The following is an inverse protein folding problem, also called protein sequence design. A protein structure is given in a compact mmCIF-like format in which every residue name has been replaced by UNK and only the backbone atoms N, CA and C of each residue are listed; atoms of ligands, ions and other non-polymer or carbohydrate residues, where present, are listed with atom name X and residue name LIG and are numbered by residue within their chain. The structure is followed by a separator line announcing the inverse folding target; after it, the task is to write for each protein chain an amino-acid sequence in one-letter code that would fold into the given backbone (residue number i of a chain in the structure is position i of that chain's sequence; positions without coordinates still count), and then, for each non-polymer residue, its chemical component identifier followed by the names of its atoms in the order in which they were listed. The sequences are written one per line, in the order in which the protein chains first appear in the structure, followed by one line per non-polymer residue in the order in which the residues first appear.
data_IF_929359620732
#
_entry.id   IF_929359620732
#
_cell.length_a   1.000
_cell.length_b   1.000
_cell.length_c   1.000
_cell.angle_alpha   90.00
_cell.angle_beta   90.00
_cell.angle_gamma   90.00
#
_symmetry.space_group_name_H-M   'P 1'
#
loop_
_entity.id
_entity.type
_entity.pdbx_description
1 polymer ?
#
# COMPACT_ATOMS: atom_id res chain seq x y z
N UNK A 1 -28.90 23.25 8.25
CA UNK A 1 -27.54 23.37 9.35
C UNK A 1 -26.36 23.17 7.98
N UNK A 2 -25.59 24.58 7.21
CA UNK A 2 -25.09 24.58 6.99
C UNK A 2 -24.06 23.81 6.13
N UNK A 3 -23.96 23.42 5.04
CA UNK A 3 -22.51 22.48 3.99
C UNK A 3 -21.52 24.14 3.79
N UNK A 4 -20.41 23.87 4.76
CA UNK A 4 -19.37 24.65 4.25
C UNK A 4 -18.50 24.07 3.64
N UNK A 5 -18.23 24.42 2.12
CA UNK A 5 -17.08 23.64 1.06
C UNK A 5 -15.91 23.04 2.44
N UNK A 6 -15.71 21.92 2.08
CA UNK A 6 -13.96 21.48 2.33
C UNK A 6 -12.99 22.10 1.43
N UNK A 7 -11.73 22.67 1.90
CA UNK A 7 -10.67 23.11 1.16
C UNK A 7 -10.21 22.23 1.07
N UNK A 8 -9.33 22.09 0.00
CA UNK A 8 -8.12 21.30 -0.83
C UNK A 8 -7.39 21.35 0.34
N UNK A 9 -7.15 19.59 1.02
CA UNK A 9 -6.08 18.99 2.31
C UNK A 9 -4.47 19.43 2.03
N UNK A 10 -3.80 19.83 2.08
CA UNK A 10 -2.63 19.75 2.08
C UNK A 10 -2.51 19.10 3.65
N UNK A 11 -1.84 17.89 3.34
CA UNK A 11 -1.50 16.75 4.20
C UNK A 11 0.16 17.31 5.46
N UNK A 12 -0.08 18.39 5.40
CA UNK A 12 1.25 18.39 6.95
C UNK A 12 0.48 19.38 8.25
N UNK A 13 -0.83 19.63 8.80
CA UNK A 13 -1.03 19.94 9.80
C UNK A 13 -2.18 19.12 10.97
N UNK A 14 -2.18 17.84 10.95
CA UNK A 14 -2.61 17.34 12.27
C UNK A 14 -3.83 17.97 12.58
N UNK A 15 -5.11 17.88 11.48
CA UNK A 15 -6.19 17.93 11.43
C UNK A 15 -6.93 17.87 13.06
N UNK A 16 -7.78 18.86 13.93
CA UNK A 16 -8.06 18.12 14.66
C UNK A 16 -9.03 17.15 15.16
N UNK A 17 -9.57 17.24 13.71
CA UNK A 17 -10.85 16.15 13.36
C UNK A 17 -10.39 14.54 12.84
N UNK A 18 -9.06 14.47 12.34
CA UNK A 18 -8.56 13.18 11.76
C UNK A 18 -8.99 11.55 13.06
N UNK A 19 -9.28 12.00 14.18
CA UNK A 19 -9.46 10.81 14.75
C UNK A 19 -11.38 10.67 15.24
N UNK A 20 -11.84 11.78 14.75
CA UNK A 20 -13.41 11.76 15.13
C UNK A 20 -13.55 11.23 13.59
N UNK A 21 -13.20 11.56 12.83
CA UNK A 21 -13.64 10.76 11.03
C UNK A 21 -12.86 9.63 11.04
N UNK A 22 -11.66 9.22 11.56
CA UNK A 22 -11.30 7.85 11.58
C UNK A 22 -12.42 7.12 12.49
N UNK A 23 -12.75 7.39 13.35
CA UNK A 23 -13.53 6.65 13.93
C UNK A 23 -15.15 6.37 13.41
N UNK A 24 -15.68 7.83 12.10
CA UNK A 24 -16.41 7.98 11.69
C UNK A 24 -16.58 6.99 10.75
N UNK A 25 -15.46 6.63 9.96
CA UNK A 25 -15.54 5.63 8.80
C UNK A 25 -14.16 5.91 7.85
N UNK A 26 -13.93 6.78 7.93
CA UNK A 26 -13.01 7.69 7.01
C UNK A 26 -11.80 6.86 6.66
N UNK A 27 -11.15 6.36 5.59
CA UNK A 27 -10.17 5.81 5.62
C UNK A 27 -8.62 6.72 5.39
N UNK A 28 -8.75 7.66 4.58
CA UNK A 28 -7.72 8.60 4.91
C UNK A 28 -7.08 8.91 6.05
N UNK A 29 -8.21 9.82 6.51
CA UNK A 29 -8.50 9.83 8.33
C UNK A 29 -7.46 8.72 8.99
N UNK A 30 -8.34 7.23 9.04
CA UNK A 30 -7.78 6.39 9.59
C UNK A 30 -6.45 6.25 9.11
N UNK A 31 -5.75 6.17 7.86
CA UNK A 31 -4.55 5.88 7.30
C UNK A 31 -3.35 7.29 7.98
N UNK A 32 -4.24 8.24 8.12
CA UNK A 32 -3.51 9.34 8.98
C UNK A 32 -2.84 9.61 10.15
N UNK A 33 -3.96 9.34 11.23
CA UNK A 33 -3.85 8.77 12.24
C UNK A 33 -2.73 7.34 12.30
N UNK A 34 -2.94 6.43 11.67
CA UNK A 34 -2.10 5.47 11.72
C UNK A 34 -0.93 5.78 11.34
N UNK A 35 -0.60 6.98 10.12
CA UNK A 35 1.06 7.32 10.67
C UNK A 35 1.74 7.59 11.58
N UNK A 36 0.89 8.90 11.93
CA UNK A 36 0.84 9.92 13.31
C UNK A 36 1.69 9.28 14.20
N UNK A 37 0.75 8.21 14.58
CA UNK A 37 0.65 6.83 15.35
C UNK A 37 2.33 6.40 15.88
N UNK A 38 2.50 5.89 14.68
CA UNK A 38 3.69 5.05 14.45
C UNK A 38 5.34 6.37 14.21
N UNK A 39 4.98 7.60 14.00
CA UNK A 39 5.98 8.98 13.96
C UNK A 39 6.14 9.10 15.64
N UNK A 40 4.96 9.13 16.35
CA UNK A 40 5.29 9.08 17.70
C UNK A 40 5.64 8.00 18.74
N UNK A 41 5.78 7.17 18.12
CA UNK A 41 6.36 5.75 18.66
C UNK A 41 5.12 4.53 19.16
N UNK A 42 3.71 4.75 18.87
CA UNK A 42 3.06 3.88 19.24
C UNK A 42 2.33 2.97 17.90
N UNK A 43 3.49 2.20 17.84
CA UNK A 43 3.01 1.04 16.86
C UNK A 43 2.32 0.39 17.07
N UNK A 44 1.18 -0.39 18.11
CA UNK A 44 0.49 -0.66 18.14
C UNK A 44 -0.77 -0.01 17.76
N UNK A 45 -1.13 1.21 17.90
CA UNK A 45 -2.25 2.37 17.53
C UNK A 45 -2.11 2.41 16.01
N UNK A 46 -1.03 2.43 15.57
CA UNK A 46 -0.32 2.75 14.42
C UNK A 46 -0.65 1.98 13.15
N UNK A 47 0.15 0.05 13.64
CA UNK A 47 -0.48 -0.95 13.15
C UNK A 47 -2.07 -1.03 13.03
N UNK A 48 -3.43 -0.76 13.93
CA UNK A 48 -4.55 -1.41 13.81
C UNK A 48 -4.84 0.21 13.61
N UNK A 49 -4.92 1.52 13.52
CA UNK A 49 -5.43 2.23 12.01
C UNK A 49 -4.82 1.58 10.96
N UNK A 50 -4.04 1.49 10.81
CA UNK A 50 -3.73 1.25 9.20
C UNK A 50 -4.39 -0.56 8.90
N UNK A 51 -4.58 -1.16 9.93
CA UNK A 51 -5.29 -1.84 9.13
C UNK A 51 -6.96 -1.90 9.38
N UNK A 52 -7.46 -1.05 10.03
CA UNK A 52 -8.83 -0.64 10.27
C UNK A 52 -9.00 0.78 8.49
N UNK A 53 -8.03 1.38 7.81
CA UNK A 53 -7.45 1.96 6.66
C UNK A 53 -7.52 1.02 5.53
N UNK A 54 -6.78 -0.23 5.74
CA UNK A 54 -6.48 -1.23 4.91
C UNK A 54 -7.97 -1.78 4.48
N UNK A 55 -8.77 -2.61 5.57
CA UNK A 55 -10.11 -2.87 5.84
C UNK A 55 -11.31 -1.86 4.81
N UNK A 56 -10.91 -1.05 4.53
CA UNK A 56 -11.98 0.61 4.04
C UNK A 56 -11.69 0.96 2.78
N UNK A 57 -10.52 0.31 2.36
CA UNK A 57 -10.30 0.32 1.43
C UNK A 57 -8.95 1.29 0.70
N UNK A 58 -7.97 1.63 1.76
CA UNK A 58 -7.42 3.09 1.18
C UNK A 58 -6.22 1.50 0.76
N UNK A 59 -5.83 2.45 -0.23
CA UNK A 59 -4.27 1.89 -1.07
C UNK A 59 -3.01 1.59 -0.47
N UNK A 60 -2.93 2.85 0.33
CA UNK A 60 -1.51 2.83 1.04
C UNK A 60 -1.12 1.59 2.32
N UNK A 61 -2.90 1.53 2.67
CA UNK A 61 -2.84 1.02 4.39
C UNK A 61 -2.56 -0.28 3.53
N UNK A 62 -3.05 -0.29 2.69
CA UNK A 62 -3.05 -2.11 2.01
C UNK A 62 -1.93 -2.75 1.79
N UNK A 63 -1.00 -1.46 1.34
CA UNK A 63 0.26 -1.78 0.67
C UNK A 63 1.07 -1.97 1.74
N UNK A 64 0.69 -1.56 3.25
CA UNK A 64 1.18 -1.61 4.53
C UNK A 64 1.21 -3.28 5.01
N UNK A 65 -0.49 -3.41 4.97
CA UNK A 65 -0.55 -4.67 5.40
C UNK A 65 -0.10 -5.41 4.52
N UNK A 66 0.58 -5.37 3.32
CA UNK A 66 0.80 -6.27 2.21
C UNK A 66 2.05 -6.75 2.04
N UNK A 67 3.18 -5.80 3.13
CA UNK A 67 4.12 -5.79 3.28
C UNK A 67 4.61 -7.20 4.36
N UNK A 68 3.47 -7.77 4.78
CA UNK A 68 3.00 -9.24 5.57
C UNK A 68 4.09 -10.59 4.27
N UNK A 69 4.21 -10.29 3.44
CA UNK A 69 4.64 -11.17 2.59
C UNK A 69 5.85 -11.89 2.71
N UNK A 70 6.98 -10.92 3.67
CA UNK A 70 8.02 -11.35 4.15
C UNK A 70 8.52 -12.26 5.28
N UNK A 71 7.17 -11.72 5.80
CA UNK A 71 7.27 -12.01 7.30
C UNK A 71 6.58 -13.22 7.62
N UNK A 72 5.16 -13.35 6.94
CA UNK A 72 4.06 -14.49 7.16
C UNK A 72 4.51 -15.76 6.49
N UNK A 73 3.84 -16.63 6.71
CA UNK A 73 3.40 -17.94 6.07
C UNK A 73 2.28 -18.68 5.58
N UNK A 74 2.39 -19.48 4.56
CA UNK A 74 0.59 -19.98 5.02
C UNK A 74 -0.32 -19.36 4.22
N UNK A 75 -1.56 -19.31 5.10
CA UNK A 75 -2.43 -18.47 4.81
C UNK A 75 -2.20 -17.00 4.86
N UNK A 76 -1.98 -16.70 6.12
CA UNK A 76 -1.30 -15.52 6.54
C UNK A 76 -0.27 -14.58 5.26
N UNK A 77 0.28 -15.04 4.79
CA UNK A 77 1.11 -14.96 3.17
C UNK A 77 0.21 -14.45 2.06
N UNK A 78 -0.49 -15.82 2.12
CA UNK A 78 -1.81 -15.52 1.00
C UNK A 78 -2.73 -14.42 1.14
N UNK A 79 -3.25 -13.87 1.92
CA UNK A 79 -3.52 -12.61 2.87
C UNK A 79 -3.09 -11.44 2.33
N UNK A 80 -1.86 -11.04 3.21
CA UNK A 80 -0.71 -9.89 2.63
C UNK A 80 -0.84 -10.04 0.96
N UNK A 81 -0.48 -10.74 0.50
CA UNK A 81 -0.42 -10.99 -1.19
C UNK A 81 -1.57 -10.52 -1.61
N UNK A 82 -2.95 -10.80 -1.33
CA UNK A 82 -4.43 -10.07 -2.00
C UNK A 82 -4.27 -8.70 -1.29
N UNK A 83 -4.01 -8.20 -0.11
CA UNK A 83 -3.60 -6.91 -0.27
C UNK A 83 -2.94 -6.06 -1.08
N UNK A 84 -1.72 -6.62 -1.28
CA UNK A 84 -0.71 -6.11 -2.34
C UNK A 84 -1.22 -5.91 -3.66
N UNK A 85 -2.47 -7.18 -4.26
CA UNK A 85 -3.36 -7.22 -5.17
C UNK A 85 -3.92 -5.92 -5.37
N UNK A 86 -4.96 -5.86 -4.31
CA UNK A 86 -5.94 -4.85 -4.35
C UNK A 86 -4.87 -3.33 -4.32
N UNK A 87 -4.20 -3.37 -3.88
CA UNK A 87 -3.51 -1.51 -3.84
C UNK A 87 -2.92 -1.58 -5.15
N UNK A 88 -2.03 -2.44 -5.82
CA UNK A 88 -2.09 -2.47 -7.05
C UNK A 88 -3.00 -2.22 -8.39
N UNK A 89 -4.18 -2.69 -7.91
CA UNK A 89 -5.17 -2.51 -8.66
C UNK A 89 -5.61 -0.71 -8.75
N UNK A 90 -5.03 -0.53 -7.25
CA UNK A 90 -5.96 1.06 -6.92
C UNK A 90 -4.94 2.11 -7.59
N UNK A 91 -3.28 1.14 -8.40
CA UNK A 91 -2.21 2.16 -8.91
C UNK A 91 -1.38 2.84 -7.83
N UNK A 92 -1.00 1.93 -6.83
CA UNK A 92 -0.14 2.13 -5.82
C UNK A 92 1.36 1.50 -6.31
N UNK A 93 1.93 2.06 -6.53
CA UNK A 93 3.63 1.51 -7.37
C UNK A 93 4.27 1.16 -6.47
N UNK A 94 3.87 1.53 -5.08
CA UNK A 94 4.82 0.52 -4.51
C UNK A 94 4.56 -0.68 -4.14
N UNK A 95 3.19 -0.76 -4.45
CA UNK A 95 2.28 -2.38 -3.88
C UNK A 95 2.50 -3.14 -5.66
N UNK A 96 2.60 -2.61 -6.43
CA UNK A 96 3.02 -2.96 -7.92
C UNK A 96 4.48 -3.78 -7.33
N UNK A 97 5.64 -2.92 -7.05
CA UNK A 97 7.01 -3.47 -7.05
C UNK A 97 6.72 -4.98 -6.08
N UNK A 98 6.29 -4.27 -4.53
CA UNK A 98 6.34 -6.03 -3.93
C UNK A 98 5.39 -7.03 -4.08
N UNK A 99 4.08 -6.77 -5.57
CA UNK A 99 3.72 -7.75 -5.80
C UNK A 99 4.09 -8.85 -6.98
N UNK A 100 5.10 -8.00 -7.81
CA UNK A 100 6.01 -8.10 -8.52
C UNK A 100 7.14 -9.17 -7.95
N UNK A 101 7.61 -8.94 -6.95
CA UNK A 101 8.34 -9.59 -5.98
C UNK A 101 7.77 -11.01 -5.50
N UNK A 102 6.41 -10.58 -5.16
CA UNK A 102 5.50 -11.65 -4.60
C UNK A 102 5.29 -12.98 -5.56
N UNK A 103 5.36 -12.13 -6.48
CA UNK A 103 4.56 -13.45 -7.93
C UNK A 103 6.33 -13.94 -8.43
N UNK A 104 7.12 -14.06 -8.21
CA UNK A 104 8.72 -14.16 -8.77
C UNK A 104 8.89 -14.96 -7.69
N UNK A 105 8.77 -14.66 -6.42
CA UNK A 105 9.15 -15.36 -5.52
C UNK A 105 8.00 -16.67 -5.16
N UNK A 106 6.60 -16.87 -5.33
CA UNK A 106 5.83 -17.20 -5.50
C UNK A 106 5.44 -17.07 -3.95
N UNK A 107 5.37 -15.98 -3.06
CA UNK A 107 5.18 -15.35 -1.62
C UNK A 107 3.69 -15.38 -1.80
N UNK A 108 2.81 -16.47 -1.49
CA UNK A 108 1.54 -16.05 -1.12
C UNK A 108 0.43 -16.46 -2.47
N UNK A 109 1.07 -16.44 -3.96
CA UNK A 109 1.11 -16.84 -5.01
C UNK A 109 2.05 -17.76 -5.23
N UNK A 110 1.05 -18.87 -6.17
CA UNK A 110 2.45 -19.84 -7.32
C UNK A 110 3.14 -18.92 -7.89
N UNK A 111 4.26 -19.40 -7.94
CA UNK A 111 5.51 -18.36 -8.78
C UNK A 111 4.86 -18.22 -10.28
N UNK A 112 4.92 -17.06 -10.87
CA UNK A 112 4.34 -16.41 -11.95
C UNK A 112 5.47 -15.03 -12.41
N UNK A 113 6.80 -15.26 -13.10
CA UNK A 113 7.61 -14.46 -13.70
C UNK A 113 7.12 -13.47 -14.15
N UNK A 114 5.74 -13.90 -15.36
CA UNK A 114 5.40 -13.12 -16.40
C UNK A 114 4.48 -12.27 -15.84
N UNK A 115 3.45 -12.30 -14.96
CA UNK A 115 2.53 -11.26 -14.05
C UNK A 115 3.81 -10.55 -13.39
N UNK A 116 4.71 -11.05 -13.16
CA UNK A 116 5.86 -10.24 -12.00
C UNK A 116 6.58 -8.70 -12.79
N UNK A 117 6.69 -9.83 -14.03
CA UNK A 117 7.37 -8.60 -14.94
C UNK A 117 6.48 -7.61 -15.30
N UNK A 118 5.41 -7.87 -16.12
CA UNK A 118 4.14 -6.62 -16.19
C UNK A 118 3.77 -6.08 -14.70
N UNK A 119 3.49 -6.26 -13.59
CA UNK A 119 3.75 -5.54 -12.35
C UNK A 119 5.01 -4.58 -12.09
N UNK A 120 6.10 -5.18 -12.39
CA UNK A 120 7.28 -4.51 -12.56
C UNK A 120 7.37 -3.61 -13.70
N UNK A 121 7.40 -3.62 -14.47
CA UNK A 121 7.12 -2.58 -15.56
C UNK A 121 6.22 -1.49 -15.01
N UNK A 122 4.84 -2.07 -14.87
CA UNK A 122 3.79 -0.73 -14.37
C UNK A 122 4.18 0.00 -13.26
N UNK A 123 5.10 -0.63 -12.14
CA UNK A 123 5.48 0.06 -10.67
C UNK A 123 6.54 1.23 -11.93
N UNK A 124 7.58 0.58 -12.48
CA UNK A 124 8.85 1.73 -13.18
C UNK A 124 8.10 2.64 -14.13
N UNK A 125 7.08 2.53 -14.67
CA UNK A 125 6.58 3.43 -15.47
C UNK A 125 5.76 4.52 -14.78
N UNK A 126 5.48 4.24 -13.69
CA UNK A 126 4.98 5.05 -12.49
C UNK A 126 6.40 5.78 -11.67
N UNK A 127 7.59 5.41 -11.93
CA UNK A 127 9.08 5.94 -11.47
C UNK A 127 9.26 5.25 -10.08
N UNK A 128 8.75 3.95 -9.47
CA UNK A 128 9.22 3.07 -8.75
C UNK A 128 10.67 2.93 -9.36
N UNK A 129 11.82 3.21 -7.85
CA UNK A 129 13.05 3.11 -8.20
C UNK A 129 13.48 2.11 -8.51
N UNK A 130 13.27 1.29 -7.48
CA UNK A 130 13.55 -0.23 -7.64
C UNK A 130 13.30 -0.86 -8.59
N UNK A 131 12.09 -0.92 -9.18
CA UNK A 131 11.34 -1.57 -10.26
C UNK A 131 12.06 -1.08 -11.48
N UNK A 132 12.80 0.28 -11.88
CA UNK A 132 13.27 0.81 -12.75
C UNK A 132 14.73 0.29 -12.57
N UNK A 133 15.42 0.22 -11.67
CA UNK A 133 16.76 -0.83 -11.62
C UNK A 133 17.17 -2.50 -11.57
N UNK A 134 15.62 -2.73 -11.25
CA UNK A 134 15.34 -3.98 -11.31
C UNK A 134 15.57 -4.38 -13.66
N UNK A 135 14.93 -3.65 -13.90
CA UNK A 135 14.61 -3.68 -15.34
C UNK A 135 15.82 -3.34 -16.20
N UNK A 136 16.49 -2.30 -15.59
CA UNK A 136 17.62 -2.11 -15.99
C UNK A 136 18.69 -3.23 -15.75
N UNK A 137 18.65 -3.80 -14.44
CA UNK A 137 19.78 -4.72 -14.47
C UNK A 137 19.79 -5.76 -15.45
N UNK A 138 18.50 -5.65 -15.81
CA UNK A 138 17.83 -7.38 -16.62
C UNK A 138 18.18 -6.69 -17.78
N UNK A 139 18.54 -5.58 -18.45
CA UNK A 139 18.53 -4.89 -19.86
C UNK A 139 17.10 -5.18 -20.75
N UNK A 140 15.94 -5.35 -19.97
CA UNK A 140 14.46 -4.92 -20.07
C UNK A 140 14.35 -3.25 -20.26
N UNK A 141 13.05 -3.27 -21.49
CA UNK A 141 12.60 -2.05 -21.26
C UNK A 141 11.82 -1.41 -20.75
N UNK A 142 11.15 -1.02 -20.17
CA UNK A 142 9.92 -0.23 -19.13
C UNK A 142 8.83 -0.34 -19.77
N UNK A 143 8.73 0.13 -21.20
CA UNK A 143 7.66 -0.24 -21.87
C UNK A 143 7.80 -1.63 -22.98
N UNK A 144 6.55 -1.79 -23.17
CA UNK A 144 6.59 -3.34 -23.59
C UNK A 144 6.32 -2.76 -25.19
#
# INVERSE_FOLDING_TARGET
GWFKARPGHCASDANPWVRELAEAGDAEAANTLGDQAMQTGDEAEGAKWKAIAAERGHPAAMAFMGQGVFREKGEARRAAASYLLQAAELGRRDAMALLAWALDNGAGFAHDGAQALKWRRKAAQLGHPMAIRELERAGLPIQE
#
